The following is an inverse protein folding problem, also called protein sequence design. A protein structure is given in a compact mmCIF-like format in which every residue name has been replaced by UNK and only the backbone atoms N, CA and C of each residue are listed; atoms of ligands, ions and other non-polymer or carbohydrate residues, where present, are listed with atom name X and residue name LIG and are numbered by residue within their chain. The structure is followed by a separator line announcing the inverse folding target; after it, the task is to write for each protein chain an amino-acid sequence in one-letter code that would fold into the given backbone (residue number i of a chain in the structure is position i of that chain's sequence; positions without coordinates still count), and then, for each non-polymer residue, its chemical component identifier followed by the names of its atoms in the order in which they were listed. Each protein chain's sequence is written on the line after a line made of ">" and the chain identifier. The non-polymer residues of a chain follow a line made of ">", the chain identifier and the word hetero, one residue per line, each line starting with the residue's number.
data_IF_655124941274
#
_entry.id   IF_655124941274
#
_cell.length_a   1.000
_cell.length_b   1.000
_cell.length_c   1.000
_cell.angle_alpha   90.00
_cell.angle_beta   90.00
_cell.angle_gamma   90.00
#
_symmetry.space_group_name_H-M   'P 1'
#
loop_
_entity.id
_entity.type
_entity.pdbx_description
1 polymer ?
#
# COMPACT_ATOMS: atom_id res chain seq x y z
N UNK A 1 23.37 15.99 -5.51
CA UNK A 1 23.38 14.57 -4.70
C UNK A 1 21.82 14.15 -5.16
N UNK A 2 21.58 13.09 -5.70
CA UNK A 2 20.88 12.15 -6.02
C UNK A 2 19.62 11.80 -5.06
N UNK A 3 18.87 12.31 -5.08
CA UNK A 3 17.32 11.99 -4.55
C UNK A 3 16.85 10.77 -4.58
N UNK A 4 16.88 10.02 -5.86
CA UNK A 4 16.29 8.77 -6.40
C UNK A 4 16.91 7.72 -5.64
N UNK A 5 18.02 7.29 -5.05
CA UNK A 5 17.87 6.08 -4.08
C UNK A 5 17.08 5.27 -2.70
N UNK A 6 16.04 6.38 -2.45
CA UNK A 6 15.00 6.27 -1.37
C UNK A 6 13.94 5.73 -1.45
N UNK A 7 12.97 5.90 -2.80
CA UNK A 7 11.85 5.73 -3.35
C UNK A 7 11.20 4.71 -3.77
N UNK A 8 12.16 3.58 -4.31
CA UNK A 8 11.91 2.65 -5.33
C UNK A 8 11.36 0.93 -4.39
N UNK A 9 11.15 1.02 -3.12
CA UNK A 9 11.28 -0.09 -2.44
C UNK A 9 9.92 0.07 -1.37
N UNK A 10 8.35 0.74 -2.34
CA UNK A 10 7.41 0.90 -0.98
C UNK A 10 6.40 -0.48 -1.08
N UNK A 11 6.74 -1.70 -1.59
CA UNK A 11 6.51 -2.59 -1.71
C UNK A 11 6.99 -3.81 -1.37
N UNK A 12 7.33 -4.59 -0.40
CA UNK A 12 7.61 -6.02 0.22
C UNK A 12 8.65 -6.62 1.21
N UNK A 13 8.20 -6.52 2.06
CA UNK A 13 9.58 -7.37 3.23
C UNK A 13 9.38 -8.45 3.82
N UNK A 14 9.80 -9.79 3.46
CA UNK A 14 10.19 -10.78 4.56
C UNK A 14 11.06 -11.61 3.79
N UNK A 15 11.73 -12.12 5.04
CA UNK A 15 12.12 -13.33 5.42
C UNK A 15 13.65 -13.33 5.86
N UNK A 16 14.02 -14.07 6.95
CA UNK A 16 15.13 -14.90 7.03
C UNK A 16 15.16 -15.74 8.49
N UNK A 17 15.50 -16.33 8.74
CA UNK A 17 16.28 -17.76 9.19
C UNK A 17 16.45 -17.57 11.01
N UNK A 18 16.60 -18.47 11.43
CA UNK A 18 16.84 -19.06 13.06
C UNK A 18 17.90 -19.13 13.26
N UNK A 19 18.03 -18.35 14.14
CA UNK A 19 19.72 -18.51 15.44
C UNK A 19 19.27 -17.97 16.30
N UNK A 20 19.79 -18.48 18.03
CA UNK A 20 19.15 -18.59 19.16
C UNK A 20 18.81 -17.15 19.94
N UNK A 21 17.80 -17.19 20.57
CA UNK A 21 17.29 -16.09 21.46
C UNK A 21 18.35 -15.13 21.50
N UNK A 22 18.84 -14.43 21.13
CA UNK A 22 19.33 -12.99 21.22
C UNK A 22 17.91 -12.43 22.01
N UNK A 23 17.98 -10.95 22.85
CA UNK A 23 16.94 -10.63 23.58
C UNK A 23 16.56 -9.30 21.88
N UNK A 24 15.29 -9.42 21.65
CA UNK A 24 14.64 -9.10 20.84
C UNK A 24 15.32 -7.68 20.51
N UNK A 25 16.04 -6.86 19.66
CA UNK A 25 16.79 -5.68 19.56
C UNK A 25 16.08 -4.29 19.36
N UNK A 26 15.70 -3.82 20.66
CA UNK A 26 14.86 -2.84 20.73
C UNK A 26 15.41 -1.03 19.67
N UNK A 27 15.14 -1.56 18.74
CA UNK A 27 15.55 -0.99 17.53
C UNK A 27 14.45 0.82 17.90
N UNK A 28 13.86 0.82 18.61
CA UNK A 28 12.98 2.35 18.97
C UNK A 28 13.97 2.91 20.31
N UNK A 29 14.74 2.29 20.91
CA UNK A 29 15.35 2.30 21.73
C UNK A 29 16.94 2.83 21.62
N UNK A 30 16.91 2.10 20.66
CA UNK A 30 18.55 2.46 20.12
C UNK A 30 18.23 4.07 18.66
N UNK A 31 17.09 4.04 18.37
CA UNK A 31 16.81 5.08 17.79
C UNK A 31 16.43 7.08 18.76
N UNK A 32 16.17 6.54 20.01
CA UNK A 32 16.32 7.26 20.83
C UNK A 32 17.57 7.54 21.16
N UNK A 33 18.47 6.68 21.72
CA UNK A 33 19.63 7.15 21.88
C UNK A 33 20.83 7.90 20.83
N UNK A 34 20.19 7.63 19.55
CA UNK A 34 20.68 8.33 18.48
C UNK A 34 20.16 9.85 18.65
N UNK A 35 19.04 10.19 18.60
CA UNK A 35 18.36 11.07 19.22
C UNK A 35 18.92 12.40 20.05
N UNK A 36 19.51 11.57 21.31
CA UNK A 36 19.55 12.08 22.62
C UNK A 36 21.27 12.34 22.42
N UNK A 37 21.79 11.68 21.92
CA UNK A 37 23.70 11.70 21.31
C UNK A 37 23.66 12.88 20.49
N UNK A 38 22.66 12.84 19.59
CA UNK A 38 22.48 13.91 18.30
C UNK A 38 22.57 15.34 19.50
N UNK A 39 21.73 15.39 20.08
CA UNK A 39 21.03 16.89 21.05
C UNK A 39 21.97 16.88 21.95
N UNK A 40 23.21 15.92 22.25
CA UNK A 40 24.32 15.69 23.14
C UNK A 40 25.37 16.48 22.52
N UNK A 41 25.26 16.67 21.31
CA UNK A 41 26.81 16.82 19.73
C UNK A 41 27.58 15.42 20.40
N UNK A 42 27.39 14.33 20.43
CA UNK A 42 28.08 13.58 20.93
C UNK A 42 27.99 12.32 19.83
N UNK A 43 28.84 13.39 18.80
CA UNK A 43 28.41 12.74 17.11
C UNK A 43 29.35 11.94 16.75
N UNK A 44 30.95 11.43 17.65
CA UNK A 44 31.42 10.53 17.68
C UNK A 44 30.83 9.00 18.34
N UNK A 45 30.11 8.99 18.94
CA UNK A 45 29.24 8.14 19.23
C UNK A 45 27.96 7.89 18.30
N UNK A 46 27.65 8.92 17.74
CA UNK A 46 26.47 8.47 16.73
C UNK A 46 27.11 8.15 15.56
N UNK A 47 28.34 8.14 14.98
CA UNK A 47 29.07 7.61 13.57
C UNK A 47 29.67 6.14 14.11
N UNK A 48 29.80 5.82 15.43
CA UNK A 48 30.45 4.47 15.78
C UNK A 48 29.29 3.84 15.43
N UNK A 49 28.24 3.88 15.63
CA UNK A 49 26.75 3.36 15.25
C UNK A 49 26.26 3.00 13.43
N UNK A 50 27.40 3.68 13.06
CA UNK A 50 27.06 3.48 11.59
C UNK A 50 27.45 2.71 11.44
N UNK A 51 27.17 1.67 9.95
CA UNK A 51 27.52 0.80 9.33
C UNK A 51 28.29 1.43 8.08
N UNK A 52 29.49 0.86 7.74
CA UNK A 52 30.38 0.87 6.78
C UNK A 52 29.97 1.66 5.46
N UNK A 53 28.49 1.57 5.08
CA UNK A 53 28.07 2.18 3.99
C UNK A 53 27.76 3.43 4.22
N UNK A 54 27.30 3.75 5.32
CA UNK A 54 26.92 5.38 6.32
C UNK A 54 27.94 5.89 6.45
N UNK A 55 29.13 5.51 7.44
CA UNK A 55 30.16 5.96 7.64
C UNK A 55 31.40 6.61 6.62
N UNK A 56 30.85 6.12 5.64
CA UNK A 56 31.41 6.58 4.21
C UNK A 56 30.75 7.26 3.75
N UNK A 57 29.61 7.80 3.49
CA UNK A 57 28.82 8.54 3.30
C UNK A 57 28.63 9.60 3.77
N UNK A 58 28.57 9.51 5.22
CA UNK A 58 28.15 10.64 6.41
C UNK A 58 29.34 10.51 7.51
N UNK A 59 30.43 10.85 7.27
CA UNK A 59 31.94 10.92 8.08
C UNK A 59 31.64 11.81 9.24
N UNK A 60 32.42 11.84 9.88
CA UNK A 60 32.28 12.52 11.59
C UNK A 60 31.60 13.83 11.24
N UNK A 61 32.92 15.22 10.40
CA UNK A 61 32.88 16.43 10.34
C UNK A 61 31.52 16.98 9.27
N UNK A 62 31.13 15.46 8.35
CA UNK A 62 29.76 15.80 7.49
C UNK A 62 28.89 16.08 8.04
N UNK A 63 28.61 14.80 9.58
CA UNK A 63 27.26 14.24 10.71
C UNK A 63 27.41 15.59 11.28
N UNK A 64 28.43 16.24 11.81
CA UNK A 64 28.42 17.66 12.81
C UNK A 64 28.08 18.81 12.43
N UNK A 65 28.51 19.03 10.75
CA UNK A 65 27.77 20.28 9.55
C UNK A 65 26.41 20.21 9.18
N UNK A 66 26.07 19.00 9.47
CA UNK A 66 24.62 18.28 9.19
C UNK A 66 23.74 18.77 10.11
N UNK A 67 23.96 18.21 11.17
CA UNK A 67 23.07 18.30 12.45
C UNK A 67 23.19 20.09 13.21
N UNK A 68 24.71 20.47 13.04
CA UNK A 68 24.68 22.01 13.20
C UNK A 68 23.74 23.10 12.51
N UNK A 69 23.84 22.78 11.35
CA UNK A 69 23.07 23.12 10.32
C UNK A 69 21.56 23.13 10.71
N UNK A 70 21.26 21.91 10.86
CA UNK A 70 19.83 21.68 11.09
C UNK A 70 19.48 22.38 12.38
N UNK A 71 20.12 22.17 13.51
CA UNK A 71 19.82 23.21 14.67
C UNK A 71 19.94 24.55 14.44
N UNK A 72 20.98 25.37 13.77
CA UNK A 72 20.78 26.44 13.56
C UNK A 72 19.20 26.96 12.68
N UNK A 73 18.93 26.22 12.01
CA UNK A 73 17.67 26.20 11.17
C UNK A 73 15.98 26.24 11.67
N UNK A 74 16.26 25.13 12.34
CA UNK A 74 14.86 24.82 13.36
C UNK A 74 15.28 24.71 14.52
N UNK A 75 16.15 25.48 15.67
CA UNK A 75 16.49 25.28 16.69
C UNK A 75 17.13 23.90 17.12
N UNK A 76 17.78 23.99 18.51
CA UNK A 76 17.70 22.67 19.36
C UNK A 76 16.77 21.65 19.39
N UNK A 77 16.88 20.36 19.20
CA UNK A 77 16.25 19.46 19.82
C UNK A 77 15.52 19.35 21.39
N UNK A 78 14.45 19.82 21.54
CA UNK A 78 13.69 19.40 22.34
C UNK A 78 13.34 18.00 23.26
N UNK A 79 12.28 17.24 22.78
CA UNK A 79 11.36 16.13 22.96
C UNK A 79 11.81 15.06 21.99
N UNK A 80 11.31 13.99 21.69
CA UNK A 80 10.33 12.87 21.09
C UNK A 80 9.70 12.78 21.46
N UNK A 81 8.15 12.71 20.99
CA UNK A 81 7.37 12.59 20.92
C UNK A 81 6.91 11.26 20.87
N UNK A 82 7.18 10.81 19.99
CA UNK A 82 6.81 9.20 19.63
C UNK A 82 7.97 8.71 18.73
N UNK A 83 7.97 7.20 18.51
CA UNK A 83 8.77 6.56 17.70
C UNK A 83 8.05 5.34 16.93
N UNK A 84 8.13 5.11 16.18
CA UNK A 84 7.44 4.16 15.24
C UNK A 84 8.59 3.15 14.38
N UNK A 85 8.56 2.19 14.80
CA UNK A 85 9.39 1.22 13.94
C UNK A 85 8.56 0.54 12.86
N UNK A 86 8.96 0.30 11.63
CA UNK A 86 8.47 -0.96 10.78
C UNK A 86 9.86 -1.71 9.86
N UNK A 87 9.39 -2.94 9.74
CA UNK A 87 10.43 -3.56 9.25
C UNK A 87 10.34 -4.04 8.01
N UNK A 88 11.53 -3.28 7.21
CA UNK A 88 11.58 -3.22 5.35
C UNK A 88 12.92 -3.78 4.85
N UNK A 89 12.73 -4.98 4.39
CA UNK A 89 13.52 -5.40 3.34
C UNK A 89 14.86 -5.99 4.37
N UNK A 90 14.60 -6.27 5.38
CA UNK A 90 15.65 -6.97 6.33
C UNK A 90 16.22 -5.66 6.80
N UNK A 91 15.83 -4.53 7.35
CA UNK A 91 16.36 -3.20 7.63
C UNK A 91 14.88 -3.16 8.71
N UNK A 92 15.43 -2.23 9.58
CA UNK A 92 14.47 -1.78 10.63
C UNK A 92 14.33 0.07 10.89
N UNK A 93 13.17 0.26 10.06
CA UNK A 93 13.02 1.79 9.79
C UNK A 93 12.36 2.23 11.04
N UNK A 94 13.09 3.41 11.96
CA UNK A 94 12.30 3.70 12.82
C UNK A 94 12.23 5.58 12.46
N UNK A 95 11.46 5.58 13.17
CA UNK A 95 10.80 7.30 12.52
C UNK A 95 10.59 7.68 14.09
N UNK A 96 11.28 8.73 14.42
CA UNK A 96 10.85 9.95 15.87
C UNK A 96 10.32 10.54 15.28
N UNK A 97 9.08 10.76 15.96
CA UNK A 97 8.69 12.45 15.73
C UNK A 97 9.35 13.13 16.86
N UNK A 98 10.04 13.78 16.47
CA UNK A 98 10.85 15.25 17.28
C UNK A 98 10.36 16.84 17.10
N UNK A 99 10.41 17.50 18.22
CA UNK A 99 10.13 19.08 18.53
C UNK A 99 11.74 19.57 18.49
N UNK A 100 11.66 20.03 17.39
CA UNK A 100 12.66 21.13 17.92
C UNK A 100 12.22 22.75 18.31
N UNK A 101 13.00 23.68 18.59
CA UNK A 101 12.76 24.98 19.52
C UNK A 101 11.45 26.07 18.44
N UNK A 102 11.84 25.63 16.79
CA UNK A 102 11.04 26.82 16.55
C UNK A 102 10.45 25.67 15.01
N UNK A 103 10.29 24.62 14.80
CA UNK A 103 9.53 23.83 14.21
C UNK A 103 9.63 22.02 14.60
N UNK A 104 8.45 21.07 14.30
CA UNK A 104 8.82 19.59 14.35
C UNK A 104 9.76 19.48 13.60
N UNK A 105 10.66 17.80 13.60
CA UNK A 105 11.21 17.23 12.26
C UNK A 105 10.74 16.02 12.74
N UNK A 106 10.68 14.93 11.63
CA UNK A 106 10.91 13.45 12.09
C UNK A 106 12.21 13.08 11.92
N UNK A 107 13.37 12.44 12.96
CA UNK A 107 14.12 12.18 12.69
C UNK A 107 14.08 10.03 12.11
N UNK A 108 14.34 10.23 11.04
CA UNK A 108 13.97 8.95 10.54
C UNK A 108 15.47 7.81 10.49
N UNK A 109 15.48 6.90 11.23
CA UNK A 109 16.68 5.71 11.46
C UNK A 109 16.63 4.51 10.62
N UNK A 110 17.75 4.25 9.71
CA UNK A 110 17.32 2.87 8.78
C UNK A 110 18.36 1.96 9.58
N UNK A 111 18.03 0.71 10.64
CA UNK A 111 18.68 -0.13 11.12
C UNK A 111 19.03 -1.34 9.85
N UNK A 112 20.20 -1.59 9.87
CA UNK A 112 20.33 -2.93 9.23
C UNK A 112 20.18 -3.73 10.59
N UNK A 113 20.12 -5.55 10.06
CA UNK A 113 19.98 -6.51 11.10
C UNK A 113 21.31 -6.62 12.35
N UNK A 114 22.26 -5.99 11.98
CA UNK A 114 23.12 -5.89 13.56
C UNK A 114 23.17 -4.52 14.52
N UNK A 115 21.95 -3.72 14.16
CA UNK A 115 21.30 -2.94 15.06
C UNK A 115 22.02 -1.41 14.35
N UNK A 116 23.14 -1.66 13.37
CA UNK A 116 23.75 -0.35 12.60
C UNK A 116 23.16 0.31 11.49
N UNK A 117 23.36 1.36 12.04
CA UNK A 117 22.53 2.45 11.32
C UNK A 117 23.47 2.71 9.77
N UNK A 118 22.23 2.20 9.13
CA UNK A 118 22.40 2.03 7.20
C UNK A 118 22.06 3.43 6.45
N UNK A 119 21.12 4.09 7.21
CA UNK A 119 20.38 5.26 6.91
C UNK A 119 20.45 6.39 8.28
N UNK A 120 19.99 7.87 7.12
CA UNK A 120 19.98 8.67 8.11
C UNK A 120 19.46 9.96 7.70
N UNK A 121 17.99 10.28 8.00
CA UNK A 121 17.31 11.32 6.99
C UNK A 121 16.37 12.01 8.36
N UNK A 122 16.59 13.97 8.38
CA UNK A 122 15.55 13.92 8.55
C UNK A 122 14.80 14.83 7.82
N UNK A 123 13.16 14.29 7.79
CA UNK A 123 11.96 14.55 7.08
C UNK A 123 11.04 15.46 7.83
N UNK A 124 10.28 15.93 6.82
CA UNK A 124 8.73 16.90 7.57
C UNK A 124 8.00 15.91 8.31
N UNK A 125 7.51 16.92 9.45
CA UNK A 125 6.17 15.45 10.35
C UNK A 125 5.31 15.12 8.83
N UNK A 126 4.61 14.04 9.44
CA UNK A 126 3.51 13.69 8.31
C UNK A 126 2.36 14.43 8.51
N UNK A 127 1.82 15.13 7.54
CA UNK A 127 0.60 15.91 8.02
C UNK A 127 -0.27 14.71 8.84
N UNK A 128 -1.06 15.28 9.55
CA UNK A 128 -2.02 14.61 9.83
C UNK A 128 -3.46 14.60 8.60
N UNK A 129 -3.79 12.86 8.61
CA UNK A 129 -4.76 13.22 7.61
C UNK A 129 -6.26 13.85 8.49
N UNK A 130 -6.60 14.70 7.33
CA UNK A 130 -7.70 15.72 7.61
C UNK A 130 -8.94 15.33 6.87
N UNK A 131 -10.40 15.06 7.24
CA UNK A 131 -11.19 14.96 6.62
C UNK A 131 -11.20 15.56 5.06
N UNK A 132 -11.98 15.08 3.83
CA UNK A 132 -11.48 15.65 2.19
C UNK A 132 -12.89 16.58 2.81
N UNK A 133 -13.18 17.26 1.80
CA UNK A 133 -14.42 18.14 1.73
C UNK A 133 -15.62 17.97 1.70
N UNK A 134 -15.40 16.76 0.88
CA UNK A 134 -16.74 15.94 0.50
C UNK A 134 -17.14 14.94 1.40
N UNK A 135 -17.08 14.35 2.76
CA UNK A 135 -16.84 13.97 3.75
C UNK A 135 -17.73 14.88 4.67
N UNK A 136 -18.94 14.17 5.62
CA UNK A 136 -19.35 14.65 6.40
C UNK A 136 -19.62 13.88 7.73
N UNK A 137 -18.77 14.25 8.66
CA UNK A 137 -18.56 13.36 9.65
C UNK A 137 -20.06 13.00 10.40
N UNK A 138 -20.68 14.27 10.43
CA UNK A 138 -22.17 13.73 11.23
C UNK A 138 -23.25 13.07 10.13
N UNK A 139 -22.50 12.58 9.04
CA UNK A 139 -24.04 11.53 8.20
C UNK A 139 -23.77 9.83 8.48
N UNK A 140 -22.61 10.03 9.61
CA UNK A 140 -22.23 8.39 9.81
C UNK A 140 -21.52 8.34 11.02
N UNK A 141 -21.38 6.95 11.41
CA UNK A 141 -20.76 6.54 12.59
C UNK A 141 -19.47 5.19 11.88
N UNK A 142 -18.47 5.45 13.08
CA UNK A 142 -17.71 4.02 12.72
C UNK A 142 -18.07 2.71 13.86
N UNK A 143 -17.88 2.20 13.86
CA UNK A 143 -17.90 0.47 14.71
C UNK A 143 -16.53 -0.39 14.20
N UNK A 144 -15.78 -1.03 15.30
CA UNK A 144 -14.71 -1.88 15.08
C UNK A 144 -15.44 -2.90 14.85
N UNK A 145 -15.30 -3.96 14.20
CA UNK A 145 -15.40 -5.13 13.57
C UNK A 145 -14.03 -6.15 13.09
N UNK A 146 -14.75 -7.57 13.60
CA UNK A 146 -13.82 -8.67 13.48
C UNK A 146 -14.26 -9.52 12.35
N UNK A 147 -13.38 -9.91 11.28
CA UNK A 147 -13.81 -10.43 10.21
C UNK A 147 -12.88 -11.98 10.03
N UNK A 148 -13.28 -12.40 9.43
CA UNK A 148 -12.98 -14.04 9.39
C UNK A 148 -12.95 -15.16 10.80
N UNK A 149 -12.35 -15.73 10.79
CA UNK A 149 -12.26 -16.61 12.17
C UNK A 149 -10.64 -16.79 12.80
N UNK A 150 -11.06 -17.18 13.82
CA UNK A 150 -9.72 -17.87 14.17
C UNK A 150 -9.04 -18.70 13.32
N UNK A 151 -7.30 -19.16 12.95
CA UNK A 151 -6.69 -18.28 13.63
C UNK A 151 -6.47 -16.67 12.65
N UNK A 152 -6.60 -16.40 11.80
CA UNK A 152 -6.55 -15.29 10.96
C UNK A 152 -7.78 -14.24 11.08
N UNK A 153 -7.71 -14.04 12.50
CA UNK A 153 -9.24 -12.92 12.40
C UNK A 153 -8.52 -11.26 12.07
N UNK A 154 -9.27 -10.57 11.43
CA UNK A 154 -8.83 -9.28 11.18
C UNK A 154 -9.90 -8.16 11.92
N UNK A 155 -8.70 -7.26 12.54
CA UNK A 155 -9.68 -6.10 12.40
C UNK A 155 -10.26 -5.49 11.29
N UNK A 156 -11.31 -4.46 11.35
CA UNK A 156 -11.97 -3.57 10.31
C UNK A 156 -12.66 -2.45 11.37
N UNK A 157 -13.05 -1.53 10.54
CA UNK A 157 -14.07 -0.44 10.60
C UNK A 157 -14.94 -0.39 9.66
N UNK A 158 -16.12 -0.70 10.20
CA UNK A 158 -17.15 -0.13 9.23
C UNK A 158 -17.80 1.19 9.73
N UNK A 159 -17.94 1.42 8.29
CA UNK A 159 -18.53 2.97 8.75
C UNK A 159 -19.80 2.73 7.69
N UNK A 160 -20.91 3.49 9.11
CA UNK A 160 -22.44 3.08 8.53
C UNK A 160 -22.98 4.47 8.32
N UNK A 161 -23.77 4.52 7.82
CA UNK A 161 -24.49 5.88 7.80
C UNK A 161 -25.67 6.28 8.60
N UNK A 162 -25.62 7.13 9.12
CA UNK A 162 -26.93 7.59 10.00
C UNK A 162 -28.65 7.73 9.13
N UNK A 163 -29.46 7.09 9.53
CA UNK A 163 -30.91 6.92 8.84
C UNK A 163 -31.85 5.84 8.87
N UNK A 164 -32.66 5.57 8.29
CA UNK A 164 -33.13 4.60 8.09
C UNK A 164 -32.83 3.76 6.98
N UNK A 165 -32.06 2.72 7.47
CA UNK A 165 -31.47 1.80 6.31
C UNK A 165 -32.77 0.59 5.80
N UNK A 166 -32.60 -0.24 5.16
CA UNK A 166 -31.02 -0.61 5.05
C UNK A 166 -30.66 0.01 3.96
N UNK A 167 -28.81 -0.06 3.52
CA UNK A 167 -28.21 0.66 2.75
C UNK A 167 -27.18 -0.45 1.68
N UNK A 168 -27.12 0.04 0.71
CA UNK A 168 -25.98 -0.70 0.39
C UNK A 168 -24.94 -0.59 0.42
N UNK A 169 -23.87 -1.78 0.64
CA UNK A 169 -22.19 -1.61 1.16
C UNK A 169 -21.64 -1.96 -0.32
N UNK A 170 -20.27 -1.90 0.60
CA UNK A 170 -18.93 -1.90 -0.27
C UNK A 170 -17.85 -2.26 0.27
N UNK A 171 -17.08 -3.59 0.33
CA UNK A 171 -15.97 -3.92 0.59
C UNK A 171 -14.93 -3.52 0.17
N UNK A 172 -13.69 -2.82 0.81
CA UNK A 172 -12.60 -2.16 0.07
C UNK A 172 -11.95 -3.28 0.33
N UNK A 173 -11.04 -3.59 -0.79
CA UNK A 173 -9.54 -4.88 -0.84
C UNK A 173 -8.87 -4.10 -1.63
N UNK A 174 -7.51 -4.10 -0.47
CA UNK A 174 -6.26 -3.26 -0.77
C UNK A 174 -5.27 -3.71 -1.95
N UNK A 175 -4.80 -3.29 -2.34
CA UNK A 175 -3.61 -3.51 -3.64
C UNK A 175 -2.39 -4.10 -2.45
N UNK A 176 -1.24 -4.54 -3.28
CA UNK A 176 -0.17 -4.76 -2.65
C UNK A 176 0.56 -4.56 -1.55
N UNK A 177 1.20 -5.74 -1.21
CA UNK A 177 2.02 -5.18 0.05
C UNK A 177 0.84 -5.36 1.34
N UNK A 178 1.78 -4.91 2.61
CA UNK A 178 0.71 -5.02 4.49
C UNK A 178 0.01 -4.12 4.44
N UNK A 179 -0.53 -3.96 3.86
CA UNK A 179 -1.56 -2.31 3.86
C UNK A 179 -2.44 -2.29 5.26
N UNK A 180 -2.13 -1.31 6.02
CA UNK A 180 -3.55 -1.44 6.87
C UNK A 180 -4.98 -1.02 6.77
N UNK A 181 -6.19 -0.76 7.14
CA UNK A 181 -7.56 -0.47 7.05
C UNK A 181 -7.36 0.87 5.85
N UNK A 182 -6.68 1.45 5.98
CA UNK A 182 -6.74 2.64 4.92
C UNK A 182 -6.04 2.63 3.80
N UNK A 183 -5.17 1.70 3.37
CA UNK A 183 -4.14 1.58 2.32
C UNK A 183 -3.51 2.73 2.39
N UNK A 184 -2.73 3.29 3.88
CA UNK A 184 -2.03 4.23 3.72
C UNK A 184 -0.47 4.56 3.29
N UNK A 185 -0.50 5.34 2.09
CA UNK A 185 0.70 5.81 1.61
C UNK A 185 1.51 7.29 2.16
N UNK A 186 2.36 7.50 3.17
CA UNK A 186 2.26 8.34 3.79
C UNK A 186 0.91 9.08 4.63
N UNK A 187 1.02 10.54 4.00
CA UNK A 187 -0.18 10.81 4.97
C UNK A 187 -1.48 10.46 4.19
N UNK A 188 -1.53 10.29 3.22
CA UNK A 188 -2.42 9.74 2.25
C UNK A 188 -3.39 8.06 3.13
N UNK A 189 -4.88 8.70 2.58
CA UNK A 189 -5.48 7.39 3.17
C UNK A 189 -6.95 7.40 2.39
N UNK A 190 -6.53 6.34 1.41
CA UNK A 190 -7.27 6.33 0.29
C UNK A 190 -9.11 5.53 0.29
N UNK A 191 -8.63 4.60 1.45
CA UNK A 191 -9.77 3.51 1.45
C UNK A 191 -10.78 4.60 2.96
N UNK A 192 -9.99 5.41 3.82
CA UNK A 192 -10.73 6.11 4.11
C UNK A 192 -11.09 7.45 4.04
N UNK A 193 -10.52 7.94 2.90
CA UNK A 193 -11.41 8.97 1.84
C UNK A 193 -12.78 8.73 1.22
N UNK A 194 -12.59 7.12 0.80
CA UNK A 194 -14.18 6.19 0.38
C UNK A 194 -14.25 5.64 1.41
N UNK A 195 -14.04 5.26 2.60
CA UNK A 195 -15.03 4.92 3.63
C UNK A 195 -16.17 6.38 3.83
N UNK A 196 -15.56 7.04 4.56
CA UNK A 196 -16.38 8.90 4.68
C UNK A 196 -16.70 9.47 3.56
N UNK A 197 -16.42 9.52 2.49
CA UNK A 197 -17.41 10.02 1.33
C UNK A 197 -18.24 9.35 1.01
N UNK A 198 -18.40 7.89 0.88
CA UNK A 198 -19.40 6.70 0.56
C UNK A 198 -20.49 6.93 1.42
N UNK A 199 -19.77 6.77 2.96
CA UNK A 199 -21.00 7.16 4.02
C UNK A 199 -21.57 8.02 4.16
N UNK A 200 -21.19 9.41 4.17
CA UNK A 200 -21.98 10.38 3.85
C UNK A 200 -22.87 10.95 2.68
N UNK A 201 -23.02 9.32 1.99
CA UNK A 201 -23.72 9.59 0.44
C UNK A 201 -24.80 8.45 0.45
N UNK A 202 -24.84 7.61 2.11
CA UNK A 202 -26.04 6.67 2.44
C UNK A 202 -25.15 5.19 1.88
N UNK A 203 -23.86 4.91 1.88
CA UNK A 203 -23.24 3.78 1.22
C UNK A 203 -22.17 3.06 2.52
N UNK A 204 -22.86 2.06 3.28
CA UNK A 204 -22.19 1.57 4.52
C UNK A 204 -20.70 1.02 3.70
N UNK A 205 -19.57 1.36 4.43
CA UNK A 205 -17.97 1.01 3.77
C UNK A 205 -17.70 -0.19 4.91
N UNK A 206 -16.69 -0.76 4.33
CA UNK A 206 -16.18 -2.20 5.05
C UNK A 206 -14.69 -1.81 4.74
N UNK A 207 -13.88 -1.45 5.46
CA UNK A 207 -12.11 -1.36 5.47
C UNK A 207 -11.77 -2.54 6.71
N UNK A 208 -10.76 -2.88 6.46
CA UNK A 208 -10.12 -3.94 7.45
C UNK A 208 -8.27 -4.17 7.18
N UNK A 209 -7.86 -4.54 8.07
CA UNK A 209 -6.17 -4.55 8.28
C UNK A 209 -6.10 -5.75 7.16
N UNK A 210 -5.23 -5.56 6.42
CA UNK A 210 -4.89 -6.81 5.72
C UNK A 210 -3.83 -7.77 6.01
N UNK A 211 -4.24 -9.14 5.79
CA UNK A 211 -3.85 -10.94 6.95
C UNK A 211 -2.24 -10.19 6.76
N UNK A 212 -1.31 -9.80 5.68
CA UNK A 212 -0.12 -9.23 5.49
C UNK A 212 0.82 -8.34 6.94
N UNK A 213 -0.66 -7.38 7.17
CA UNK A 213 -0.07 -6.25 7.88
C UNK A 213 -0.14 -6.84 9.23
N UNK A 214 -1.12 -7.46 9.97
CA UNK A 214 -1.93 -7.96 10.75
C UNK A 214 -1.07 -8.97 11.68
N UNK A 215 -0.47 -9.68 10.76
CA UNK A 215 -0.03 -11.56 11.14
C UNK A 215 1.33 -11.33 10.30
N UNK A 216 2.46 -10.20 10.48
CA UNK A 216 3.31 -10.06 9.32
C UNK A 216 4.60 -11.28 9.62
N UNK A 217 4.73 -11.66 11.49
CA UNK A 217 5.43 -12.72 11.71
C UNK A 217 4.76 -14.10 11.77
N UNK A 218 3.83 -14.08 11.72
CA UNK A 218 3.55 -15.50 11.36
C UNK A 218 3.13 -16.05 10.10
N UNK A 219 2.96 -14.80 9.13
CA UNK A 219 2.98 -15.03 7.77
C UNK A 219 4.05 -15.42 7.15
N UNK A 220 5.37 -14.97 7.68
CA UNK A 220 6.82 -15.60 7.79
C UNK A 220 6.98 -16.97 7.51
N UNK A 221 6.28 -17.13 8.47
CA UNK A 221 6.69 -18.74 9.52
C UNK A 221 5.69 -19.62 8.11
N UNK A 222 4.78 -19.25 7.33
CA UNK A 222 4.09 -20.24 6.60
C UNK A 222 3.89 -19.74 5.22
N UNK A 223 4.61 -19.05 5.04
CA UNK A 223 5.08 -18.10 3.44
C UNK A 223 5.12 -19.37 2.33
N UNK A 224 5.70 -20.83 2.57
CA UNK A 224 6.00 -21.80 1.63
C UNK A 224 4.77 -22.14 0.55
N UNK A 225 3.30 -21.95 1.20
CA UNK A 225 2.31 -22.31 0.54
C UNK A 225 0.89 -21.52 0.67
N UNK A 226 1.75 -20.21 0.93
CA UNK A 226 0.28 -18.82 0.91
C UNK A 226 0.26 -18.44 -0.97
N UNK A 227 -0.64 -18.35 -0.89
CA UNK A 227 -1.21 -17.67 -2.50
C UNK A 227 -2.06 -16.64 -2.33
N UNK A 228 -2.65 -15.79 -3.58
CA UNK A 228 -3.29 -14.64 -3.40
C UNK A 228 -4.65 -14.97 -2.46
N UNK A 229 -5.52 -16.26 -2.71
CA UNK A 229 -6.18 -16.81 -2.23
C UNK A 229 -6.09 -16.67 -0.83
N UNK A 230 -5.04 -16.73 -0.07
CA UNK A 230 -5.11 -16.93 1.92
C UNK A 230 -5.13 -15.33 2.07
N UNK A 231 -3.97 -14.88 0.89
CA UNK A 231 -4.19 -13.27 1.22
C UNK A 231 -4.80 -12.16 0.88
N UNK A 232 -5.86 -12.88 0.33
CA UNK A 232 -6.73 -11.91 -0.03
C UNK A 232 -8.49 -12.24 -0.34
N UNK A 233 -8.35 -13.25 -1.03
CA UNK A 233 -9.81 -13.56 -1.60
C UNK A 233 -10.65 -14.50 -0.82
N UNK A 234 -9.78 -14.83 0.30
CA UNK A 234 -10.44 -15.70 1.52
C UNK A 234 -10.82 -13.94 2.49
N UNK A 235 -10.07 -13.65 2.82
CA UNK A 235 -10.56 -12.22 3.55
C UNK A 235 -11.43 -11.28 3.18
N UNK A 236 -11.96 -11.38 1.87
CA UNK A 236 -12.30 -10.16 0.81
C UNK A 236 -13.60 -11.22 1.16
N UNK A 237 -13.81 -12.34 0.91
CA UNK A 237 -15.00 -12.93 1.19
C UNK A 237 -15.79 -12.92 2.64
N UNK A 238 -15.03 -13.39 3.39
CA UNK A 238 -15.05 -13.53 4.90
C UNK A 238 -15.64 -11.99 5.13
N UNK A 239 -15.42 -10.25 4.60
CA UNK A 239 -15.71 -9.36 4.89
C UNK A 239 -17.39 -9.12 3.62
N UNK A 240 -17.42 -9.86 2.82
CA UNK A 240 -18.98 -10.02 2.16
C UNK A 240 -19.59 -10.06 2.92
N UNK A 241 -19.40 -11.86 3.52
CA UNK A 241 -20.11 -12.31 4.49
C UNK A 241 -21.05 -11.77 5.97
N UNK A 242 -19.76 -11.13 6.56
CA UNK A 242 -19.48 -10.39 7.52
C UNK A 242 -20.85 -9.26 7.30
N UNK A 243 -20.73 -8.70 6.14
CA UNK A 243 -21.79 -7.34 5.94
C UNK A 243 -22.96 -8.36 5.21
N UNK A 244 -23.71 -9.13 4.78
CA UNK A 244 -24.70 -10.10 4.67
C UNK A 244 -25.33 -10.80 5.88
N UNK A 245 -24.06 -10.54 6.71
CA UNK A 245 -25.11 -10.94 8.50
C UNK A 245 -25.77 -9.69 9.04
N UNK A 246 -25.84 -8.35 8.43
CA UNK A 246 -26.02 -7.25 9.16
C UNK A 246 -27.30 -7.19 8.89
N UNK A 247 -28.12 -6.64 9.67
CA UNK A 247 -29.84 -5.92 9.55
C UNK A 247 -29.73 -4.64 8.90
N UNK A 248 -28.34 -3.93 9.15
CA UNK A 248 -28.84 -2.35 8.05
C UNK A 248 -28.12 -2.76 6.63
N UNK A 249 -27.70 -3.70 6.40
CA UNK A 249 -27.15 -4.32 4.93
C UNK A 249 -28.28 -4.62 4.09
N UNK A 250 -28.44 -4.05 2.93
CA UNK A 250 -29.28 -4.35 1.89
C UNK A 250 -28.37 -5.35 1.44
N UNK A 251 -28.85 -6.56 1.56
CA UNK A 251 -27.94 -7.86 1.09
C UNK A 251 -27.53 -8.07 -0.41
N UNK A 252 -28.84 -7.76 -1.46
CA UNK A 252 -28.89 -8.00 -2.52
C UNK A 252 -27.95 -6.59 -3.16
N UNK A 253 -27.64 -5.75 -2.55
CA UNK A 253 -26.35 -4.76 -2.78
C UNK A 253 -25.43 -4.50 -2.07
N UNK A 254 -24.50 -5.72 -2.25
CA UNK A 254 -23.20 -5.87 -1.60
C UNK A 254 -22.44 -5.67 -2.63
N UNK A 255 -21.71 -4.79 -3.06
CA UNK A 255 -20.65 -4.83 -3.87
C UNK A 255 -19.00 -4.67 -3.07
N UNK A 256 -17.68 -5.05 -4.12
CA UNK A 256 -16.75 -5.00 -3.53
C UNK A 256 -15.74 -4.39 -4.60
N UNK A 257 -15.01 -3.07 -3.79
CA UNK A 257 -14.23 -2.26 -4.58
C UNK A 257 -12.27 -3.21 -4.25
N UNK A 258 -11.99 -3.49 -5.47
CA UNK A 258 -10.83 -3.68 -5.38
C UNK A 258 -9.99 -2.80 -5.88
N UNK A 259 -8.75 -2.25 -5.09
CA UNK A 259 -7.77 -1.36 -5.63
C UNK A 259 -6.17 -2.14 -5.86
N UNK A 260 -5.60 -2.21 -7.29
CA UNK A 260 -4.63 -2.37 -7.56
C UNK A 260 -4.83 -3.76 -7.91
N UNK A 261 -3.96 -4.46 -6.97
CA UNK A 261 -4.20 -5.95 -7.11
C UNK A 261 -5.47 -6.69 -6.26
N UNK A 262 -5.93 -6.08 -5.71
CA UNK A 262 -7.54 -5.84 -5.41
C UNK A 262 -8.16 -5.64 -6.25
N UNK A 263 -8.19 -4.92 -6.95
CA UNK A 263 -8.44 -4.57 -8.54
C UNK A 263 -8.73 -5.75 -9.40
N UNK A 264 -7.45 -5.83 -9.23
CA UNK A 264 -7.50 -7.53 -10.64
C UNK A 264 -7.84 -9.15 -9.84
N UNK A 265 -7.88 -8.73 -8.50
CA UNK A 265 -8.47 -9.94 -7.89
C UNK A 265 -10.07 -9.82 -8.11
N UNK A 266 -10.55 -8.61 -7.90
CA UNK A 266 -12.17 -8.55 -7.74
C UNK A 266 -13.01 -9.36 -8.49
N UNK A 267 -12.83 -9.66 -10.08
CA UNK A 267 -13.34 -10.74 -10.31
C UNK A 267 -13.12 -11.90 -10.11
N UNK A 268 -12.15 -12.30 -9.23
CA UNK A 268 -12.20 -13.88 -8.28
C UNK A 268 -12.25 -13.71 -7.38
N UNK A 269 -12.57 -12.54 -7.01
CA UNK A 269 -13.31 -12.81 -5.49
C UNK A 269 -14.69 -12.81 -5.86
N UNK A 270 -15.36 -12.31 -6.62
CA UNK A 270 -17.12 -12.05 -7.30
C UNK A 270 -17.25 -13.98 -7.92
N UNK A 271 -16.28 -14.39 -8.44
CA UNK A 271 -16.52 -15.27 -8.84
C UNK A 271 -17.31 -16.86 -8.46
N UNK A 272 -18.43 -17.18 -8.49
CA UNK A 272 -18.96 -18.02 -7.75
C UNK A 272 -19.27 -17.61 -6.03
N UNK A 273 -19.57 -16.74 -6.02
CA UNK A 273 -19.94 -15.77 -4.61
C UNK A 273 -21.53 -15.00 -5.06
N UNK A 274 -22.33 -15.68 -4.47
CA UNK A 274 -23.92 -14.84 -5.39
C UNK A 274 -24.14 -13.66 -4.04
N UNK A 275 -23.80 -13.34 -3.16
CA UNK A 275 -23.47 -12.57 -2.05
C UNK A 275 -23.11 -10.78 -2.70
N UNK A 276 -22.26 -10.88 -3.64
CA UNK A 276 -21.58 -9.81 -4.38
C UNK A 276 -22.30 -9.76 -5.48
N UNK A 277 -22.85 -8.09 -5.71
CA UNK A 277 -24.36 -7.79 -6.78
C UNK A 277 -23.45 -7.21 -7.19
N UNK A 278 -21.67 -7.01 -7.41
CA UNK A 278 -21.57 -5.68 -8.76
C UNK A 278 -19.89 -5.70 -7.90
N UNK A 279 -19.05 -5.26 -8.90
CA UNK A 279 -17.27 -5.10 -8.72
C UNK A 279 -17.12 -3.82 -9.33
N UNK A 280 -16.03 -3.44 -8.12
CA UNK A 280 -15.60 -2.01 -8.99
C UNK A 280 -14.24 -2.60 -8.54
N UNK A 281 -13.86 -2.28 -10.18
CA UNK A 281 -12.20 -2.40 -10.60
C UNK A 281 -11.50 -0.78 -10.47
N UNK A 282 -10.44 -0.41 -9.37
CA UNK A 282 -9.87 0.41 -9.22
C UNK A 282 -8.61 0.69 -9.58
N UNK A 283 -7.87 0.64 -10.60
CA UNK A 283 -6.42 0.63 -11.11
C UNK A 283 -6.24 -0.81 -11.07
N UNK A 284 -7.01 -2.01 -11.32
CA UNK A 284 -6.80 -2.77 -11.60
C UNK A 284 -5.67 -3.44 -12.59
N UNK A 285 -4.79 -4.33 -12.70
CA UNK A 285 -3.98 -4.35 -13.47
C UNK A 285 -4.70 -6.26 -14.89
N UNK A 286 -4.63 -5.96 -16.42
CA UNK A 286 -5.17 -7.06 -16.83
C UNK A 286 -3.38 -7.98 -17.07
N UNK A 287 -2.14 -7.47 -17.27
CA UNK A 287 -1.11 -7.59 -17.61
C UNK A 287 -0.28 -8.85 -16.83
N UNK A 288 0.46 -9.54 -16.83
CA UNK A 288 1.51 -10.25 -15.95
C UNK A 288 2.08 -9.15 -14.66
N UNK A 289 2.14 -9.76 -13.78
CA UNK A 289 2.43 -9.02 -12.22
C UNK A 289 4.48 -8.60 -12.39
N UNK A 290 5.11 -9.76 -13.16
CA UNK A 290 6.38 -9.52 -13.87
C UNK A 290 6.87 -8.40 -15.17
N UNK A 291 5.61 -7.98 -15.40
CA UNK A 291 5.91 -7.11 -17.05
C UNK A 291 5.42 -5.88 -16.30
N UNK A 292 4.49 -5.72 -15.30
CA UNK A 292 4.49 -4.49 -14.40
C UNK A 292 5.17 -4.12 -13.55
N UNK A 293 6.03 -4.91 -12.79
CA UNK A 293 7.44 -4.65 -12.19
C UNK A 293 8.21 -4.21 -12.98
N UNK A 294 8.88 -4.56 -14.45
CA UNK A 294 9.79 -4.12 -15.11
C UNK A 294 9.34 -2.95 -16.01
N UNK A 295 7.95 -2.53 -16.07
CA UNK A 295 7.74 -1.43 -16.66
C UNK A 295 7.87 -0.10 -15.69
N UNK A 296 7.25 -0.44 -14.03
CA UNK A 296 7.25 0.71 -13.61
C UNK A 296 9.01 1.31 -13.50
N UNK A 297 9.58 0.10 -13.19
CA UNK A 297 11.06 0.54 -12.70
C UNK A 297 12.01 1.09 -13.89
N UNK A 298 11.70 0.90 -14.94
CA UNK A 298 12.09 1.17 -16.05
C UNK A 298 11.59 2.76 -16.15
N UNK A 299 10.12 3.10 -15.88
CA UNK A 299 9.25 4.31 -16.20
C UNK A 299 10.42 5.15 -14.62
N UNK A 300 9.99 4.44 -13.54
CA UNK A 300 11.46 5.37 -12.37
C UNK A 300 12.42 5.77 -13.00
N UNK A 301 13.32 5.21 -12.93
CA UNK A 301 14.63 5.35 -13.64
C UNK A 301 14.57 6.29 -14.88
N UNK A 302 13.78 6.69 -15.70
CA UNK A 302 13.80 7.37 -16.42
C UNK A 302 13.60 8.86 -16.00
N UNK A 303 12.68 9.16 -14.87
CA UNK A 303 12.85 10.20 -14.05
C UNK A 303 13.62 11.32 -13.58
N UNK A 304 14.54 10.76 -13.85
CA UNK A 304 15.96 11.54 -13.78
C UNK A 304 16.99 11.73 -14.47
N UNK A 305 16.58 11.52 -16.09
CA UNK A 305 16.88 11.77 -17.20
C UNK A 305 17.29 10.85 -17.83
N UNK A 306 18.19 10.79 -19.15
CA UNK A 306 18.36 9.10 -19.79
C UNK A 306 19.00 8.65 -18.42
N UNK A 307 18.58 7.04 -18.51
CA UNK A 307 18.90 5.91 -18.21
C UNK A 307 20.01 5.81 -17.73
N UNK A 308 20.93 6.50 -16.75
CA UNK A 308 22.43 5.97 -16.52
C UNK A 308 22.87 5.11 -15.93
N UNK A 309 24.07 4.47 -16.29
CA UNK A 309 24.28 3.26 -15.26
C UNK A 309 24.07 3.02 -14.15
N UNK A 310 23.98 3.68 -13.04
CA UNK A 310 23.63 3.55 -11.46
C UNK A 310 22.16 3.07 -12.21
N UNK A 311 20.95 2.90 -12.57
CA UNK A 311 19.87 2.25 -13.07
C UNK A 311 19.76 1.02 -13.17
N UNK A 312 21.09 0.42 -14.20
CA UNK A 312 21.43 -0.87 -14.90
C UNK A 312 20.47 -1.83 -13.92
N UNK A 313 21.38 -1.92 -12.36
CA UNK A 313 21.37 -2.86 -11.62
C UNK A 313 19.85 -3.36 -11.42
N UNK A 314 18.67 -1.62 -11.14
CA UNK A 314 17.74 -2.32 -10.74
C UNK A 314 17.04 -2.65 -11.89
N UNK A 315 16.95 -1.99 -13.19
CA UNK A 315 16.58 -2.69 -14.25
C UNK A 315 16.44 -4.18 -14.41
N UNK A 316 17.95 -4.77 -14.37
CA UNK A 316 18.17 -5.84 -14.66
C UNK A 316 17.54 -6.98 -13.30
N UNK A 317 17.78 -6.27 -12.13
CA UNK A 317 17.23 -7.06 -10.81
C UNK A 317 15.20 -6.88 -11.57
N UNK A 318 14.32 -6.42 -12.51
CA UNK A 318 13.59 -6.41 -12.36
C UNK A 318 13.18 -7.51 -13.48
N UNK A 319 13.48 -7.15 -14.40
CA UNK A 319 14.07 -8.13 -15.73
C UNK A 319 14.50 -9.53 -15.61
N UNK A 320 15.20 -10.07 -14.30
CA UNK A 320 15.44 -11.45 -14.08
C UNK A 320 13.99 -11.44 -13.28
N UNK A 321 13.78 -11.03 -12.40
CA UNK A 321 12.41 -11.52 -11.65
C UNK A 321 11.38 -11.39 -12.45
N UNK A 322 11.22 -10.69 -13.49
CA UNK A 322 9.91 -11.19 -15.15
C UNK A 322 10.48 -12.42 -15.53
N UNK A 323 11.95 -12.64 -15.72
CA UNK A 323 12.11 -13.85 -16.19
C UNK A 323 11.66 -15.61 -15.61
N UNK A 324 12.00 -14.98 -14.11
CA UNK A 324 11.82 -16.14 -12.86
C UNK A 324 10.69 -16.67 -12.67
N UNK A 325 9.51 -15.14 -12.84
CA UNK A 325 8.12 -15.59 -12.33
C UNK A 325 7.86 -16.49 -13.87
N UNK A 326 8.52 -16.00 -15.46
CA UNK A 326 7.65 -16.58 -16.61
C UNK A 326 8.41 -18.20 -16.42
N UNK A 327 9.46 -18.14 -15.95
CA UNK A 327 9.84 -19.63 -16.21
C UNK A 327 8.86 -20.88 -15.99
N UNK A 328 9.15 -21.57 -16.99
CA UNK A 328 7.97 -22.62 -16.81
C UNK A 328 8.82 -23.98 -15.91
N UNK A 329 10.08 -23.87 -15.85
CA UNK A 329 10.85 -24.50 -14.68
C UNK A 329 10.58 -24.59 -13.07
N UNK A 330 9.74 -22.79 -13.05
CA UNK A 330 9.20 -22.95 -11.57
C UNK A 330 8.37 -23.92 -11.29
N UNK A 331 8.55 -24.25 -9.99
CA UNK A 331 8.17 -25.19 -9.27
C UNK A 331 7.50 -24.96 -8.02
N UNK A 332 6.43 -25.77 -7.18
CA UNK A 332 6.39 -25.50 -5.87
C UNK A 332 7.29 -25.71 -5.29
N UNK A 333 7.24 -25.01 -3.74
CA UNK A 333 8.63 -24.76 -3.19
C UNK A 333 10.12 -24.75 -3.45
N UNK A 334 9.97 -23.78 -4.59
CA UNK A 334 10.70 -22.69 -5.25
C UNK A 334 10.48 -21.45 -4.34
N UNK A 335 11.23 -20.89 -4.85
CA UNK A 335 11.38 -19.08 -4.33
C UNK A 335 12.03 -18.25 -5.19
N UNK A 336 10.83 -17.04 -5.65
CA UNK A 336 11.36 -16.33 -7.07
C UNK A 336 11.93 -14.98 -6.24
N UNK A 337 12.70 -14.61 -6.63
CA UNK A 337 13.39 -12.81 -5.94
C UNK A 337 12.90 -11.77 -6.52
N UNK A 338 11.65 -11.38 -6.03
CA UNK A 338 11.64 -9.75 -6.54
C UNK A 338 11.80 -8.98 -5.87
N UNK A 339 13.29 -8.16 -6.40
CA UNK A 339 14.13 -7.02 -6.48
C UNK A 339 14.62 -7.35 -4.96
N UNK A 340 15.04 -8.84 -4.25
CA UNK A 340 15.84 -8.75 -3.15
C UNK A 340 14.77 -9.66 -1.90
N UNK A 341 13.71 -9.18 -2.49
CA UNK A 341 12.57 -9.78 -1.46
C UNK A 341 11.93 -11.30 -1.93
N UNK A 342 12.10 -12.16 -1.23
CA UNK A 342 11.32 -13.66 -1.46
C UNK A 342 10.11 -14.11 -1.77
N UNK A 343 9.44 -14.51 -2.50
CA UNK A 343 8.05 -14.35 -3.15
C UNK A 343 8.24 -16.05 -2.75
N UNK A 344 7.32 -16.54 -2.63
CA UNK A 344 7.04 -18.22 -3.05
C UNK A 344 6.85 -18.97 -3.98
N UNK A 345 7.42 -19.50 -4.96
CA UNK A 345 6.20 -20.06 -6.02
C UNK A 345 4.97 -19.84 -5.84
N UNK A 346 4.58 -20.70 -5.05
CA UNK A 346 3.09 -20.78 -4.99
C UNK A 346 2.52 -19.66 -4.74
N UNK A 347 2.96 -18.62 -4.40
CA UNK A 347 2.11 -17.50 -5.05
C UNK A 347 2.62 -17.05 -6.55
N UNK A 348 3.30 -17.16 -6.84
CA UNK A 348 3.70 -16.69 -8.28
C UNK A 348 2.62 -17.81 -9.26
N UNK A 349 2.84 -19.14 -9.20
CA UNK A 349 2.27 -20.01 -9.83
C UNK A 349 0.50 -19.58 -9.81
N UNK A 350 0.56 -19.59 -8.45
CA UNK A 350 -1.09 -18.94 -8.64
C UNK A 350 -1.73 -17.62 -9.27
N UNK A 351 -0.52 -16.61 -9.29
CA UNK A 351 -0.51 -15.47 -9.66
C UNK A 351 -0.83 -15.43 -10.99
N UNK A 352 0.43 -16.49 -11.84
CA UNK A 352 0.16 -16.58 -13.17
C UNK A 352 -0.73 -17.41 -13.73
N UNK A 353 -1.60 -18.33 -13.22
CA UNK A 353 -2.66 -19.06 -13.40
C UNK A 353 -3.59 -18.14 -14.02
N UNK A 354 -4.09 -17.03 -13.12
CA UNK A 354 -5.06 -16.49 -13.36
C UNK A 354 -5.06 -15.21 -14.34
N UNK A 355 -6.40 -15.40 -15.23
CA UNK A 355 -6.17 -14.26 -16.00
C UNK A 355 -7.82 -13.15 -15.62
N UNK A 356 -7.21 -12.23 -15.18
CA UNK A 356 -8.13 -11.12 -14.24
C UNK A 356 -9.44 -10.63 -15.79
N UNK A 357 -8.90 -10.48 -16.58
CA UNK A 357 -9.36 -9.86 -17.91
C UNK A 357 -10.49 -11.16 -18.37
N UNK A 358 -10.12 -12.31 -18.44
CA UNK A 358 -10.94 -13.37 -18.58
C UNK A 358 -11.95 -13.75 -18.16
N UNK A 359 -11.87 -13.88 -16.77
CA UNK A 359 -12.10 -13.81 -15.40
C UNK A 359 -13.55 -13.19 -15.50
N UNK A 360 -13.43 -12.10 -15.83
CA UNK A 360 -14.30 -10.43 -15.48
C UNK A 360 -15.30 -10.82 -17.02
N UNK A 361 -14.99 -11.30 -18.03
CA UNK A 361 -15.41 -11.59 -18.86
C UNK A 361 -16.57 -12.49 -18.79
N UNK A 362 -16.38 -13.82 -17.96
CA UNK A 362 -17.51 -14.69 -18.04
C UNK A 362 -18.71 -14.17 -16.61
N UNK A 363 -18.46 -12.95 -15.84
CA UNK A 363 -19.33 -12.79 -15.00
C UNK A 363 -20.51 -11.81 -15.89
N UNK A 364 -21.16 -12.28 -14.59
CA UNK A 364 -22.75 -11.53 -15.18
C UNK A 364 -23.44 -10.44 -14.62
N UNK A 365 -22.62 -9.95 -13.34
CA UNK A 365 -22.57 -9.01 -12.23
C UNK A 365 -22.11 -7.65 -12.76
N UNK A 366 -22.87 -6.38 -13.08
CA UNK A 366 -22.26 -5.13 -13.37
C UNK A 366 -20.97 -4.89 -12.61
N UNK A 367 -20.44 -4.44 -13.54
CA UNK A 367 -18.83 -4.17 -13.07
C UNK A 367 -18.43 -2.33 -13.54
N UNK A 368 -17.76 -1.73 -12.82
CA UNK A 368 -17.27 -0.30 -12.73
C UNK A 368 -15.61 -0.47 -12.75
N UNK A 369 -15.43 0.04 -13.99
CA UNK A 369 -13.24 0.28 -13.97
C UNK A 369 -13.26 1.73 -13.79
N UNK A 370 -12.48 2.04 -13.30
CA UNK A 370 -12.02 2.92 -12.94
C UNK A 370 -10.58 3.49 -12.83
N UNK A 371 -10.07 4.50 -13.67
CA UNK A 371 -8.86 4.38 -13.79
C UNK A 371 -7.79 5.93 -13.91
N UNK A 372 -6.94 5.75 -13.14
CA UNK A 372 -5.99 7.65 -13.34
C UNK A 372 -5.26 7.68 -14.62
N UNK A 373 -5.51 8.62 -15.66
CA UNK A 373 -4.69 8.69 -16.49
C UNK A 373 -3.41 8.87 -16.47
N UNK A 374 -2.88 9.47 -15.42
CA UNK A 374 -1.48 9.64 -14.95
C UNK A 374 -1.07 8.42 -13.88
N UNK A 375 -1.51 7.21 -13.88
CA UNK A 375 -1.13 6.06 -13.14
C UNK A 375 -0.27 5.28 -13.84
N UNK A 376 1.10 5.47 -13.19
CA UNK A 376 2.79 5.25 -13.86
C UNK A 376 2.76 3.69 -13.45
N UNK A 377 1.99 3.23 -12.34
CA UNK A 377 2.19 1.43 -12.03
C UNK A 377 0.94 0.88 -12.65
N UNK A 378 -0.07 1.34 -12.76
CA UNK A 378 -1.34 0.37 -13.99
C UNK A 378 -1.52 1.08 -14.54
N UNK A 379 -1.17 1.56 -15.74
CA UNK A 379 -0.88 1.94 -17.21
C UNK A 379 -1.77 1.83 -18.41
N UNK A 380 -2.61 2.38 -18.59
CA UNK A 380 -3.39 2.68 -20.09
C UNK A 380 -3.60 1.09 -20.88
N UNK A 381 -2.12 0.55 -20.81
CA UNK A 381 -2.46 -0.61 -21.23
C UNK A 381 -2.94 -1.84 -20.41
N UNK A 382 -3.22 -1.65 -19.00
CA UNK A 382 -4.05 -2.57 -18.00
C UNK A 382 -5.27 -1.70 -18.77
N UNK A 383 -5.65 -0.82 -19.17
CA UNK A 383 -7.11 -0.35 -19.08
C UNK A 383 -7.86 -0.96 -20.80
N UNK A 384 -6.71 -1.35 -21.82
CA UNK A 384 -6.74 -1.57 -23.06
C UNK A 384 -7.37 -3.20 -22.69
N UNK A 385 -6.76 -3.53 -21.94
CA UNK A 385 -7.17 -5.37 -21.77
C UNK A 385 -8.49 -5.39 -20.83
N UNK A 386 -8.85 -4.50 -19.86
CA UNK A 386 -10.46 -4.34 -19.86
C UNK A 386 -11.07 -4.18 -20.88
N UNK A 387 -11.02 -2.69 -21.56
CA UNK A 387 -11.79 -2.53 -22.59
C UNK A 387 -12.06 -3.32 -23.69
N UNK A 388 -10.85 -4.50 -23.91
CA UNK A 388 -11.01 -5.45 -24.96
C UNK A 388 -12.03 -6.53 -24.43
N UNK A 389 -11.49 -6.94 -23.15
CA UNK A 389 -12.25 -8.25 -22.62
C UNK A 389 -13.76 -7.88 -22.03
N UNK A 390 -14.02 -6.31 -22.01
CA UNK A 390 -15.26 -6.40 -21.14
C UNK A 390 -16.22 -5.66 -22.70
N UNK A 391 -15.50 -6.09 -23.85
CA UNK A 391 -16.07 -5.13 -24.67
C UNK A 391 -17.98 -5.84 -25.53
N UNK A 392 -19.05 -4.89 -25.14
CA UNK A 392 -20.34 -5.29 -25.73
C UNK A 392 -20.70 -6.08 -24.52
N UNK A 393 -20.41 -6.13 -23.41
CA UNK A 393 -21.18 -6.24 -21.84
C UNK A 393 -21.79 -5.04 -21.53
N UNK A 394 -23.05 -5.03 -21.47
CA UNK A 394 -24.14 -4.14 -21.15
C UNK A 394 -23.90 -3.76 -19.93
N UNK A 395 -23.56 -4.90 -18.83
CA UNK A 395 -23.79 -4.04 -17.06
C UNK A 395 -22.00 -3.41 -16.87
N UNK A 396 -21.10 -3.07 -17.98
CA UNK A 396 -19.87 -2.37 -17.45
C UNK A 396 -19.74 -0.77 -18.28
N UNK A 397 -19.42 -0.61 -16.97
CA UNK A 397 -19.03 1.09 -16.96
C UNK A 397 -17.71 1.08 -16.97
N UNK A 398 -16.94 2.01 -17.83
CA UNK A 398 -15.24 2.04 -17.64
C UNK A 398 -15.23 3.86 -17.75
N UNK A 399 -14.65 4.43 -16.91
CA UNK A 399 -14.13 6.11 -16.54
C UNK A 399 -13.07 6.54 -16.48
N UNK A 400 -12.52 7.18 -17.42
CA UNK A 400 -10.90 7.14 -16.94
C UNK A 400 -11.19 8.61 -15.87
N UNK A 401 -9.82 8.92 -15.67
CA UNK A 401 -9.82 10.38 -14.74
C UNK A 401 -8.44 11.37 -15.10
N UNK A 402 -7.98 12.33 -15.96
CA UNK A 402 -7.09 12.78 -16.10
C UNK A 402 -6.48 13.25 -15.25
N UNK A 403 -5.37 13.56 -15.03
CA UNK A 403 -4.57 14.26 -14.12
C UNK A 403 -4.47 13.29 -13.02
N UNK A 404 -5.36 12.01 -12.54
CA UNK A 404 -5.01 11.37 -11.31
C UNK A 404 -3.97 10.11 -11.12
N UNK A 405 -3.38 10.17 -10.26
CA UNK A 405 -2.32 9.23 -10.29
C UNK A 405 -2.72 7.27 -9.64
N UNK A 406 -1.76 6.79 -9.22
CA UNK A 406 -2.51 5.11 -8.83
C UNK A 406 -3.70 5.44 -7.71
N UNK A 407 -3.37 6.70 -6.61
CA UNK A 407 -4.41 6.21 -5.28
C UNK A 407 -5.54 7.28 -5.84
N UNK A 408 -5.87 7.65 -6.78
CA UNK A 408 -6.63 8.67 -7.59
C UNK A 408 -6.86 10.30 -7.01
N UNK A 409 -5.44 10.38 -6.46
CA UNK A 409 -5.45 11.64 -6.19
C UNK A 409 -4.67 12.71 -7.31
N UNK A 410 -4.34 13.38 -6.73
CA UNK A 410 -4.18 14.57 -8.25
C UNK A 410 -2.31 13.92 -8.43
N UNK A 411 -1.80 14.12 -9.34
CA UNK A 411 -0.76 13.47 -9.86
C UNK A 411 0.50 14.75 -10.53
N UNK A 412 1.69 14.70 -10.00
CA UNK A 412 2.75 15.75 -10.53
C UNK A 412 3.04 15.56 -12.36
N UNK A 413 3.66 16.46 -12.68
CA UNK A 413 4.31 16.05 -14.35
C UNK A 413 5.61 16.07 -14.24
N UNK A 414 6.61 15.11 -14.77
CA UNK A 414 6.28 13.73 -14.97
C UNK A 414 4.98 13.30 -13.18
N UNK A 415 4.42 12.07 -13.14
CA UNK A 415 4.01 11.36 -12.50
C UNK A 415 5.18 10.66 -11.50
N UNK A 416 5.03 10.48 -10.30
CA UNK A 416 6.24 10.07 -9.54
C UNK A 416 5.91 9.79 -7.96
N UNK A 417 6.14 8.95 -7.38
CA UNK A 417 6.42 8.35 -6.43
C UNK A 417 6.57 9.80 -5.09
N UNK A 418 7.17 10.94 -5.65
CA UNK A 418 6.85 11.80 -4.58
C UNK A 418 5.19 13.47 -4.80
N UNK A 419 4.37 12.42 -5.49
CA UNK A 419 2.80 12.98 -5.13
C UNK A 419 2.68 12.23 -4.26
N UNK A 420 3.11 11.02 -3.98
CA UNK A 420 2.56 10.89 -2.27
C UNK A 420 2.72 11.60 -1.22
N UNK A 421 3.63 12.08 -0.99
CA UNK A 421 4.74 12.70 0.24
C UNK A 421 3.57 14.14 0.26
N UNK A 422 2.63 14.17 -0.92
CA UNK A 422 1.83 15.36 -0.14
C UNK A 422 0.82 14.64 0.41
N UNK A 423 0.17 15.64 1.42
CA UNK A 423 -1.27 15.02 2.10
C UNK A 423 -1.92 15.48 0.76
N UNK A 424 -3.24 14.49 0.45
CA UNK A 424 -4.41 14.71 -0.78
C UNK A 424 -5.39 14.04 -0.46
N UNK A 425 -6.11 13.94 -1.66
CA UNK A 425 -7.41 13.30 -1.06
C UNK A 425 -8.12 12.04 -2.20
N UNK A 426 -8.83 11.33 -2.10
CA UNK A 426 -8.86 10.46 -3.66
C UNK A 426 -10.25 11.78 -4.19
N UNK A 427 -10.43 12.28 -5.47
CA UNK A 427 -10.68 12.88 -6.09
C UNK A 427 -12.26 12.74 -6.07
N UNK A 428 -12.87 13.82 -6.17
CA UNK A 428 -14.25 13.75 -5.86
C UNK A 428 -15.23 13.63 -6.69
N UNK A 429 -14.65 13.45 -8.12
CA UNK A 429 -15.41 13.30 -9.30
C UNK A 429 -15.37 11.26 -9.19
N UNK A 430 -14.18 11.02 -8.64
CA UNK A 430 -14.09 9.29 -8.46
C UNK A 430 -14.74 8.70 -7.77
N UNK A 431 -14.64 9.27 -6.45
CA UNK A 431 -15.89 9.21 -5.43
C UNK A 431 -17.57 9.45 -5.49
N UNK A 432 -17.84 10.69 -6.32
CA UNK A 432 -19.28 10.31 -6.86
C UNK A 432 -19.88 9.66 -7.87
N UNK A 433 -18.44 9.30 -8.91
CA UNK A 433 -18.88 8.24 -9.66
C UNK A 433 -19.36 6.66 -9.09
N UNK A 434 -18.38 6.63 -8.01
CA UNK A 434 -18.53 5.07 -7.54
C UNK A 434 -20.13 5.24 -6.77
N UNK A 435 -20.32 6.28 -6.05
CA UNK A 435 -21.65 6.45 -5.51
C UNK A 435 -22.84 6.27 -6.24
N UNK A 436 -22.66 7.05 -7.33
CA UNK A 436 -23.65 7.19 -8.06
C UNK A 436 -24.04 5.63 -9.31
N UNK A 437 -22.84 4.93 -9.02
CA UNK A 437 -22.56 3.84 -9.80
C UNK A 437 -23.26 2.94 -9.17
N UNK A 438 -23.20 2.90 -7.93
CA UNK A 438 -23.54 1.89 -6.39
C UNK A 438 -25.31 2.32 -6.28
N UNK A 439 -25.79 3.68 -6.16
CA UNK A 439 -27.28 3.89 -6.41
C UNK A 439 -28.25 3.63 -7.90
N UNK A 440 -27.33 3.53 -9.03
CA UNK A 440 -28.14 2.92 -10.03
C UNK A 440 -28.13 1.46 -10.02
N UNK A 441 -27.41 0.68 -9.15
CA UNK A 441 -27.31 -0.59 -9.47
C UNK A 441 -28.75 -0.66 -8.61
N UNK A 442 -29.92 -1.43 -9.95
CA UNK A 442 -31.55 -2.15 -8.73
C UNK A 442 -31.27 -3.38 -8.30
N UNK A 443 -31.72 -3.53 -7.49
CA UNK A 443 -32.41 -4.65 -6.44
C UNK A 443 -32.63 -5.81 -7.75
N UNK A 444 -32.07 -6.98 -7.82
CA UNK A 444 -32.87 -7.99 -8.86
C UNK A 444 -34.38 -8.52 -8.77
#
# INVERSE_FOLDING_TARGET
>A
MNRLQVLAVASLALLSGLAPQLCAQDFEALAKDVAQELAGRQYDKVEARFDATMASAMPLEKLQTFWDATAAQVGALKTVKSARSVETQGYHVVTLACDFEKAPLNLRLVFDKDGKVAGFFLVPPEAAWNPPDYANPSAFHEEHVTIGAEPWQLPGTLTEPIGAGPFPAVVLVQGSGPNDEDESVGSNKPFKDLAWGLASRGIIVLRYEKRTHKYAAQYKKEMGNLTVKEEVIDDARAAVALLAGRPEVQKARTFVLGHSLGGMLAPRIAEGDNQIAGIIIMAGSTRPFGQIVVEQIKYLASLSGPVGDGAKPQIGAAEKFAQDYDSPSLKLGDTVSMMGIPLPAAYVLDLRSYDPAATAARLTIPMLVLQGESDYQVTRKDLEGWEKALAGHKNVTIKTYPGLCHLFIPAGNPPSPADYDKPSHVARGTLDDIANWVAAQRTP
#
